data_IF_778134465239
#
_entry.id   IF_778134465239
#
_cell.length_a   1.000
_cell.length_b   1.000
_cell.length_c   1.000
_cell.angle_alpha   90.00
_cell.angle_beta   90.00
_cell.angle_gamma   90.00
#
_symmetry.space_group_name_H-M   'P 1'
#
loop_
_entity.id
_entity.type
_entity.pdbx_description
1 polymer ?
#
# COMPACT_ATOMS: atom_id res chain seq x y z
N UNK A 1 11.10 -14.13 8.45
CA UNK A 1 12.73 -14.00 7.71
C UNK A 1 12.98 -14.86 6.89
N UNK A 2 13.12 -16.21 6.74
CA UNK A 2 13.76 -17.43 5.75
C UNK A 2 13.28 -17.62 4.70
N UNK A 3 11.87 -16.59 4.19
CA UNK A 3 11.44 -16.72 2.94
C UNK A 3 11.46 -15.46 1.86
N UNK A 4 12.17 -14.64 2.72
CA UNK A 4 12.80 -13.36 1.93
C UNK A 4 13.73 -13.79 1.29
N UNK A 5 14.69 -14.39 2.12
CA UNK A 5 15.87 -15.05 1.62
C UNK A 5 16.11 -16.40 0.86
N UNK A 6 14.98 -17.23 1.29
CA UNK A 6 14.71 -18.06 0.21
C UNK A 6 14.84 -17.74 -1.03
N UNK A 7 13.37 -17.16 -1.30
CA UNK A 7 12.44 -16.54 -2.56
C UNK A 7 13.22 -15.14 -3.04
N UNK A 8 14.64 -14.84 -2.33
CA UNK A 8 15.54 -14.04 -2.78
C UNK A 8 14.09 -12.49 -3.29
N UNK A 9 12.96 -12.38 -2.72
CA UNK A 9 12.05 -11.24 -3.08
C UNK A 9 12.74 -9.81 -2.46
N UNK A 10 12.26 -8.46 -3.57
CA UNK A 10 12.52 -7.49 -3.52
C UNK A 10 11.94 -7.11 -2.14
N UNK A 11 10.78 -7.38 -1.95
CA UNK A 11 9.18 -7.10 -1.02
C UNK A 11 8.70 -8.64 -0.90
N UNK A 12 8.34 -8.73 0.56
CA UNK A 12 7.26 -9.49 0.85
C UNK A 12 5.68 -8.58 1.67
N UNK A 13 5.22 -9.23 1.31
CA UNK A 13 3.77 -8.49 1.81
C UNK A 13 3.00 -9.66 2.79
N UNK A 14 2.74 -9.59 4.02
CA UNK A 14 1.39 -10.82 4.76
C UNK A 14 0.88 -9.85 5.43
N UNK A 15 -0.43 -11.51 5.72
CA UNK A 15 -1.32 -10.86 6.32
C UNK A 15 -1.31 -9.74 7.25
N UNK A 16 -2.50 -9.07 7.42
CA UNK A 16 -2.61 -8.54 8.68
C UNK A 16 -4.03 -8.38 9.79
N UNK A 17 -4.02 -8.69 10.93
CA UNK A 17 -5.34 -8.23 11.70
C UNK A 17 -5.45 -7.05 12.07
N UNK A 18 -6.66 -6.53 11.66
CA UNK A 18 -7.03 -5.27 12.42
C UNK A 18 -7.93 -5.31 13.62
N UNK A 19 -8.02 -4.82 14.81
CA UNK A 19 -8.85 -5.07 15.36
C UNK A 19 -9.28 -3.38 15.72
N UNK A 20 -10.67 -3.33 15.71
CA UNK A 20 -11.36 -1.85 15.97
C UNK A 20 -12.27 -1.69 17.54
N UNK A 21 -11.47 -1.25 18.06
CA UNK A 21 -11.49 -0.70 19.65
C UNK A 21 -12.69 0.32 20.29
N UNK A 22 -13.26 0.19 21.01
CA UNK A 22 -14.73 0.93 21.27
C UNK A 22 -14.64 1.32 22.56
N UNK A 23 -14.09 1.90 23.51
CA UNK A 23 -14.20 2.03 24.87
C UNK A 23 -13.41 0.88 25.60
N UNK A 24 -11.54 0.25 24.61
CA UNK A 24 -11.24 -0.79 25.30
C UNK A 24 -11.61 -2.01 24.72
N UNK A 25 -12.76 -2.28 24.21
CA UNK A 25 -13.55 -3.32 23.76
C UNK A 25 -13.42 -3.76 22.25
N UNK A 26 -12.80 -4.90 21.29
CA UNK A 26 -13.32 -5.37 19.92
C UNK A 26 -14.37 -5.11 19.45
N UNK A 27 -14.97 -4.45 18.75
CA UNK A 27 -16.33 -4.32 18.27
C UNK A 27 -15.63 -4.76 16.70
N UNK A 28 -14.75 -4.40 16.26
CA UNK A 28 -15.18 -5.49 15.00
C UNK A 28 -13.57 -5.69 14.91
N UNK A 29 -13.59 -7.18 13.86
CA UNK A 29 -12.03 -7.44 13.30
C UNK A 29 -12.42 -8.02 11.71
N UNK A 30 -11.11 -7.37 10.99
CA UNK A 30 -10.88 -7.69 9.87
C UNK A 30 -9.75 -8.13 9.49
N UNK A 31 -9.90 -9.08 8.66
CA UNK A 31 -8.32 -9.80 8.72
C UNK A 31 -8.38 -9.32 6.48
N UNK A 32 -7.10 -9.60 6.25
CA UNK A 32 -6.28 -9.89 5.00
C UNK A 32 -5.98 -10.72 4.38
N UNK A 33 -6.38 -11.32 3.32
CA UNK A 33 -5.95 -12.87 2.87
C UNK A 33 -5.57 -12.64 1.52
N UNK A 34 -4.40 -13.17 1.94
CA UNK A 34 -3.23 -13.20 0.95
C UNK A 34 -2.94 -14.68 0.64
N UNK A 35 -2.85 -15.01 -0.53
CA UNK A 35 -2.08 -16.49 -1.09
C UNK A 35 -0.80 -16.03 -0.92
N UNK A 36 0.23 -17.08 -0.85
CA UNK A 36 1.47 -17.70 -0.71
C UNK A 36 1.43 -17.31 -2.33
N UNK A 37 2.47 -16.48 -2.95
CA UNK A 37 2.87 -15.86 -4.32
C UNK A 37 3.88 -15.61 -4.63
N UNK A 38 4.67 -15.65 -5.28
CA UNK A 38 5.80 -15.11 -5.62
C UNK A 38 5.66 -14.41 -7.43
N UNK A 39 5.74 -12.95 -7.52
CA UNK A 39 5.14 -12.30 -8.76
C UNK A 39 6.89 -11.95 -8.94
N UNK A 40 7.23 -12.11 -10.42
CA UNK A 40 8.13 -11.62 -11.36
C UNK A 40 7.77 -9.94 -11.63
N UNK A 41 8.49 -9.82 -12.61
CA UNK A 41 8.45 -8.14 -12.88
C UNK A 41 7.08 -8.01 -13.83
N UNK A 42 6.99 -8.87 -14.76
CA UNK A 42 6.00 -9.02 -15.56
C UNK A 42 4.50 -9.32 -14.74
N UNK A 43 4.53 -10.26 -13.80
CA UNK A 43 3.84 -10.20 -13.17
C UNK A 43 3.00 -9.57 -11.91
N UNK A 44 4.20 -8.66 -11.56
CA UNK A 44 3.85 -7.15 -11.10
C UNK A 44 2.89 -6.41 -11.63
N UNK A 45 3.54 -6.46 -12.83
CA UNK A 45 2.40 -5.33 -13.76
C UNK A 45 1.07 -5.77 -13.96
N UNK A 46 1.45 -7.10 -14.73
CA UNK A 46 -0.39 -7.56 -14.90
C UNK A 46 -1.00 -8.33 -13.65
N UNK A 47 -0.47 -8.13 -12.45
CA UNK A 47 -1.68 -7.96 -11.07
C UNK A 47 -1.66 -6.17 -10.73
N UNK A 48 -0.98 -5.47 -10.95
CA UNK A 48 -0.65 -4.51 -10.26
C UNK A 48 -2.03 -3.91 -9.52
N UNK A 49 -3.64 -3.98 -10.75
CA UNK A 49 -4.83 -3.34 -10.15
C UNK A 49 -5.53 -4.59 -9.20
N UNK A 50 -5.08 -5.83 -9.54
CA UNK A 50 -5.55 -6.64 -8.10
C UNK A 50 -5.05 -6.54 -6.95
N UNK A 51 -3.52 -6.01 -6.85
CA UNK A 51 -3.01 -5.70 -5.41
C UNK A 51 -3.18 -4.74 -4.78
N UNK A 52 -3.37 -3.54 -6.03
CA UNK A 52 -3.94 -2.43 -5.41
C UNK A 52 -5.27 -2.70 -4.71
N UNK A 53 -6.46 -3.05 -5.56
CA UNK A 53 -7.49 -3.30 -5.20
C UNK A 53 -7.75 -4.12 -4.01
N UNK A 54 -7.31 -5.30 -4.20
CA UNK A 54 -6.50 -6.09 -2.62
C UNK A 54 -6.14 -5.30 -1.82
N UNK A 55 -6.06 -4.32 -1.66
CA UNK A 55 -5.52 -3.44 -0.52
C UNK A 55 -4.23 -4.05 0.19
N UNK A 56 -3.60 -4.70 -0.90
CA UNK A 56 -1.55 -5.27 -0.44
C UNK A 56 -0.82 -4.27 -0.48
N UNK A 57 -0.99 -3.21 -1.31
CA UNK A 57 -0.30 -2.10 -1.08
C UNK A 57 -1.04 -0.62 -1.17
N UNK A 58 -1.62 -0.95 0.72
CA UNK A 58 -2.17 0.25 1.45
C UNK A 58 -1.32 0.87 1.97
N UNK A 59 -0.52 -0.19 2.84
CA UNK A 59 0.37 0.11 3.97
C UNK A 59 1.98 -0.43 3.90
N UNK A 60 2.93 0.13 4.85
CA UNK A 60 4.28 -0.48 4.65
C UNK A 60 4.21 -1.43 5.85
N UNK A 61 3.81 -1.33 6.94
CA UNK A 61 4.16 -2.18 8.31
C UNK A 61 3.26 -3.17 8.11
N UNK A 62 2.96 -3.61 7.04
CA UNK A 62 2.31 -5.51 7.10
C UNK A 62 3.36 -6.16 5.95
N UNK A 63 4.69 -5.29 5.71
CA UNK A 63 5.59 -5.79 4.55
C UNK A 63 7.02 -5.74 5.11
N UNK A 64 7.99 -6.81 4.65
CA UNK A 64 9.33 -6.51 4.66
C UNK A 64 9.90 -6.12 3.92
N UNK A 65 10.74 -5.08 3.55
CA UNK A 65 11.55 -4.29 2.62
C UNK A 65 13.04 -4.98 2.48
N UNK A 66 14.05 -5.58 1.65
CA UNK A 66 14.64 -5.71 1.51
C UNK A 66 15.82 -4.06 1.30
N UNK A 67 16.73 -4.34 2.27
CA UNK A 67 17.22 -3.11 2.51
C UNK A 67 18.37 -2.57 1.53
N UNK A 68 18.84 -3.55 0.90
CA UNK A 68 19.83 -2.99 -0.62
C UNK A 68 18.70 -2.67 -1.73
N UNK A 69 17.75 -3.45 -1.84
CA UNK A 69 17.05 -3.06 -2.77
C UNK A 69 16.42 -1.36 -2.54
N UNK A 70 16.18 -0.97 -1.68
CA UNK A 70 15.31 0.17 -1.11
C UNK A 70 16.78 1.36 -1.28
N UNK A 71 17.89 1.21 -0.94
CA UNK A 71 19.19 2.19 -1.01
C UNK A 71 19.58 2.25 -2.14
N UNK A 72 19.63 0.90 -2.97
CA UNK A 72 20.32 1.04 -4.59
C UNK A 72 19.57 1.37 -5.48
N UNK A 73 18.09 1.58 -5.19
CA UNK A 73 17.20 2.15 -6.06
C UNK A 73 16.43 4.19 -5.59
N UNK A 74 17.42 4.00 -4.03
CA UNK A 74 16.89 5.39 -3.62
C UNK A 74 15.68 5.10 -3.31
N UNK A 75 15.13 4.93 -3.04
CA UNK A 75 13.66 4.93 -2.39
C UNK A 75 13.61 5.29 -0.87
N UNK A 76 12.79 6.48 -0.74
CA UNK A 76 12.48 7.08 0.40
C UNK A 76 11.60 7.49 0.74
N UNK A 77 11.22 7.70 1.91
CA UNK A 77 9.34 8.68 2.30
C UNK A 77 9.29 10.18 1.63
N UNK A 78 8.38 10.28 1.22
CA UNK A 78 8.42 11.73 0.54
C UNK A 78 7.75 12.57 1.84
N UNK A 79 8.63 13.63 2.12
CA UNK A 79 8.20 14.35 3.61
C UNK A 79 6.77 15.60 3.59
N UNK A 80 6.52 15.54 1.86
CA UNK A 80 4.84 16.09 1.51
C UNK A 80 4.02 14.94 2.06
N UNK A 81 4.22 14.16 2.21
CA UNK A 81 2.77 13.52 3.09
C UNK A 81 2.67 12.99 4.17
N UNK A 82 3.26 14.36 4.93
CA UNK A 82 3.15 14.15 6.46
C UNK A 82 1.42 14.38 7.34
N UNK A 83 0.37 14.21 6.31
CA UNK A 83 -0.35 13.87 6.92
C UNK A 83 -1.54 12.67 6.55
N UNK A 84 -0.76 11.57 5.76
CA UNK A 84 -0.81 10.44 5.32
C UNK A 84 -0.78 10.03 3.54
N UNK A 85 -0.95 8.84 3.17
CA UNK A 85 -0.48 8.68 2.02
C UNK A 85 0.71 8.60 1.50
N UNK A 86 1.74 8.63 2.67
CA UNK A 86 3.18 8.40 2.49
C UNK A 86 3.39 6.80 1.93
N UNK A 87 2.57 5.88 2.39
CA UNK A 87 2.48 4.46 2.68
C UNK A 87 2.35 3.91 1.04
N UNK A 88 1.53 4.66 0.19
CA UNK A 88 0.82 4.42 -1.13
C UNK A 88 2.15 4.91 -1.93
N UNK A 89 2.25 6.29 -2.46
CA UNK A 89 3.20 6.81 -2.21
C UNK A 89 4.62 6.17 -2.77
N UNK A 90 5.19 5.27 -1.44
CA UNK A 90 6.82 4.47 -1.37
C UNK A 90 6.27 3.22 -2.24
N UNK A 91 5.16 2.41 -1.65
CA UNK A 91 5.14 1.44 -2.80
C UNK A 91 4.56 1.51 -4.06
N UNK A 92 3.91 2.23 -4.40
CA UNK A 92 4.42 3.14 -5.49
C UNK A 92 5.44 3.14 -6.40
N UNK A 93 6.28 3.85 -5.63
CA UNK A 93 8.09 4.06 -6.19
C UNK A 93 8.65 2.30 -6.36
N UNK A 94 8.24 1.76 -5.12
CA UNK A 94 8.72 0.22 -4.95
C UNK A 94 8.51 -0.68 -6.39
N UNK A 95 7.52 -0.72 -6.38
CA UNK A 95 5.97 -1.53 -6.93
C UNK A 95 7.04 -1.22 -8.76
N UNK A 96 7.18 -0.13 -9.22
CA UNK A 96 7.62 0.95 -10.23
C UNK A 96 9.74 -0.09 -10.29
N UNK A 97 10.08 -0.01 -9.42
CA UNK A 97 11.73 -0.94 -9.56
C UNK A 97 11.96 -2.11 -9.28
N UNK A 98 10.76 -2.94 -7.73
CA UNK A 98 10.61 -4.32 -8.12
C UNK A 98 10.76 -5.31 -8.76
N UNK A 99 11.89 -6.12 -8.97
CA UNK A 99 11.96 -7.08 -9.93
C UNK A 99 11.35 -8.94 -8.88
N UNK A 100 11.21 -8.41 -8.41
CA UNK A 100 10.30 -9.76 -7.75
C UNK A 100 9.17 -9.03 -5.91
N UNK A 101 8.19 -9.77 -6.18
CA UNK A 101 7.75 -9.06 -5.03
C UNK A 101 6.59 -10.58 -4.44
N UNK A 102 6.65 -10.92 -3.17
CA UNK A 102 5.99 -11.90 -2.49
C UNK A 102 5.22 -11.26 -2.17
N UNK A 103 3.91 -12.42 -1.43
CA UNK A 103 2.61 -12.17 -0.30
C UNK A 103 2.40 -13.57 0.17
N UNK A 104 2.14 -13.38 1.62
CA UNK A 104 2.49 -14.50 2.24
C UNK A 104 1.19 -14.34 3.31
N UNK A 105 0.38 -15.68 2.93
CA UNK A 105 -1.30 -15.91 4.05
C UNK A 105 -1.02 -15.87 5.04
N UNK A 106 0.19 -16.05 6.09
CA UNK A 106 0.15 -16.07 7.34
C UNK A 106 -0.04 -14.41 8.08
N UNK A 107 -0.75 -14.49 8.97
CA UNK A 107 -1.09 -12.87 9.85
C UNK A 107 0.31 -12.93 10.90
N UNK A 108 1.21 -11.76 10.67
CA UNK A 108 1.81 -11.40 11.16
C UNK A 108 2.32 -10.03 12.14
N UNK A 109 1.21 -9.34 11.40
CA UNK A 109 0.74 -7.66 12.67
C UNK A 109 -1.04 -8.12 12.59
N UNK A 110 -0.55 -7.78 14.18
CA UNK A 110 -2.26 -6.91 14.55
C UNK A 110 -2.01 -5.25 14.82
N UNK A 111 -3.21 -4.82 14.16
CA UNK A 111 -3.03 -3.26 13.90
C UNK A 111 -4.77 -3.05 14.96
N UNK A 112 -3.67 -2.05 16.20
CA UNK A 112 -5.25 -2.16 16.63
C UNK A 112 -5.81 -0.39 16.48
N UNK A 113 -7.12 -0.23 15.97
CA UNK A 113 -7.73 1.13 15.65
C UNK A 113 -8.32 1.18 16.92
N UNK A 114 -8.36 2.84 17.19
CA UNK A 114 -8.66 3.55 18.36
C UNK A 114 -9.67 4.59 17.44
N UNK A 115 -10.90 4.70 18.35
CA UNK A 115 -11.43 5.73 17.63
C UNK A 115 -11.37 6.93 18.03
N UNK A 116 -11.04 8.16 17.68
CA UNK A 116 -10.44 10.09 18.13
C UNK A 116 -8.65 9.88 18.14
N UNK A 117 -8.01 8.55 17.59
CA UNK A 117 -6.84 8.52 17.75
C UNK A 117 -5.59 8.88 16.96
N UNK A 118 -6.47 9.01 15.29
CA UNK A 118 -5.76 8.93 14.63
C UNK A 118 -5.60 10.50 13.66
N UNK A 119 -3.93 10.66 13.59
CA UNK A 119 -3.98 11.69 12.60
C UNK A 119 -4.64 11.96 11.61
N UNK A 120 -5.01 10.60 11.15
CA UNK A 120 -6.37 11.14 9.57
C UNK A 120 -7.47 11.14 9.87
N UNK A 121 -7.69 11.10 10.93
CA UNK A 121 -9.45 11.52 11.13
C UNK A 121 -9.82 12.92 10.77
N UNK A 122 -9.10 14.31 10.47
CA UNK A 122 -9.84 15.60 10.52
C UNK A 122 -9.20 15.98 9.09
N UNK A 123 -10.75 16.30 8.66
CA UNK A 123 -11.23 16.84 7.19
C UNK A 123 -9.85 18.37 7.16
N UNK A 124 -8.55 18.82 6.32
CA UNK A 124 -8.36 20.11 5.92
C UNK A 124 -7.73 20.13 4.55
N UNK A 125 -7.57 21.02 4.22
CA UNK A 125 -7.26 21.62 2.64
C UNK A 125 -6.28 20.77 2.40
N UNK A 126 -4.96 20.60 3.46
CA UNK A 126 -3.69 20.17 3.10
C UNK A 126 -4.09 18.39 2.77
N UNK A 127 -5.69 18.00 3.27
CA UNK A 127 -5.58 16.92 2.47
C UNK A 127 -6.19 16.41 0.89
N UNK A 128 -6.64 17.64 0.71
CA UNK A 128 -7.25 17.49 -0.60
C UNK A 128 -5.78 17.61 -1.63
N UNK A 129 -5.14 18.58 -1.62
CA UNK A 129 -3.82 18.75 -2.16
C UNK A 129 -3.04 17.31 -2.08
N UNK A 130 -3.16 17.03 -0.95
CA UNK A 130 -2.28 15.21 -1.00
C UNK A 130 -2.78 14.10 -2.04
N UNK A 131 -4.29 14.35 -1.67
CA UNK A 131 -4.94 12.82 -2.76
C UNK A 131 -4.89 13.45 -4.19
N UNK A 132 -4.66 14.77 -4.23
CA UNK A 132 -4.33 15.47 -5.70
C UNK A 132 -2.90 14.70 -6.45
N UNK A 133 -2.28 14.94 -5.50
CA UNK A 133 -0.56 14.57 -5.45
C UNK A 133 -0.22 12.67 -5.59
N UNK A 134 -0.99 12.38 -4.94
CA UNK A 134 -1.27 10.79 -4.88
C UNK A 134 -1.91 10.47 -6.23
N UNK A 135 -3.20 10.49 -6.51
CA UNK A 135 -3.62 10.50 -7.72
C UNK A 135 -2.72 10.41 -8.87
N UNK A 136 -1.55 11.61 -8.88
CA UNK A 136 -0.73 11.92 -9.54
C UNK A 136 0.77 10.74 -9.72
N UNK A 137 1.08 10.84 -8.55
CA UNK A 137 2.52 9.58 -8.60
C UNK A 137 1.26 8.42 -8.88
N UNK A 138 0.09 7.65 -8.29
CA UNK A 138 -0.49 6.67 -8.85
C UNK A 138 -0.33 6.76 -10.18
N UNK A 139 -0.84 7.44 -11.53
CA UNK A 139 -0.56 7.44 -12.56
C UNK A 139 0.63 7.20 -13.16
N UNK A 140 1.55 8.10 -12.53
CA UNK A 140 2.68 7.94 -13.18
C UNK A 140 3.56 6.51 -13.10
N UNK A 141 3.23 5.98 -11.68
CA UNK A 141 3.50 4.67 -11.21
C UNK A 141 3.51 3.64 -12.45
N UNK A 142 2.23 3.82 -13.17
CA UNK A 142 1.35 2.98 -13.63
C UNK A 142 2.04 2.97 -15.15
N UNK A 143 2.12 4.26 -15.69
CA UNK A 143 2.47 4.41 -17.00
C UNK A 143 4.52 4.01 -16.90
N UNK A 144 4.89 4.16 -15.57
CA UNK A 144 6.56 3.49 -15.75
C UNK A 144 6.57 1.94 -15.66
N UNK A 145 5.09 1.71 -14.91
CA UNK A 145 5.15 0.07 -15.62
C UNK A 145 4.45 -0.37 -16.63
N UNK A 146 4.31 0.93 -17.72
CA UNK A 146 4.07 0.73 -19.32
C UNK A 146 2.54 0.11 -19.44
N UNK A 147 1.76 0.77 -18.21
CA UNK A 147 0.09 0.66 -18.16
C UNK A 147 -0.57 1.19 -18.86
N UNK A 148 -1.56 1.48 -20.11
CA UNK A 148 -2.02 2.46 -20.38
C UNK A 148 -2.90 2.73 -19.58
N UNK A 149 -3.26 4.19 -19.23
CA UNK A 149 -4.41 4.53 -18.26
C UNK A 149 -5.26 4.71 -18.76
N UNK A 150 -5.66 5.48 -19.96
CA UNK A 150 -6.87 6.03 -20.53
C UNK A 150 -8.15 5.85 -20.42
N UNK A 151 -8.53 4.56 -20.17
CA UNK A 151 -9.32 3.63 -19.74
C UNK A 151 -9.92 3.72 -18.45
N UNK A 152 -8.93 3.16 -17.81
CA UNK A 152 -9.22 3.13 -16.16
C UNK A 152 -8.64 4.46 -15.69
N UNK A 153 -8.28 5.58 -15.77
CA UNK A 153 -7.98 6.97 -14.93
C UNK A 153 -9.11 6.98 -13.82
N UNK A 154 -10.24 7.27 -14.86
CA UNK A 154 -11.04 8.05 -13.87
C UNK A 154 -11.49 7.03 -12.62
N UNK A 155 -11.98 5.58 -12.32
CA UNK A 155 -12.18 4.86 -11.90
C UNK A 155 -11.45 4.97 -10.41
N UNK A 156 -10.32 4.50 -10.86
CA UNK A 156 -9.02 3.90 -9.59
C UNK A 156 -8.66 4.84 -8.69
N UNK A 157 -8.36 6.05 -9.49
CA UNK A 157 -8.20 7.88 -8.85
C UNK A 157 -9.30 7.77 -7.99
N UNK A 158 -10.79 7.68 -8.77
CA UNK A 158 -11.51 8.13 -7.81
C UNK A 158 -12.14 7.55 -6.52
N UNK A 159 -12.07 6.18 -7.16
CA UNK A 159 -11.92 4.83 -5.67
C UNK A 159 -10.49 5.04 -4.27
N UNK A 160 -9.38 5.26 -4.58
CA UNK A 160 -8.91 5.90 -3.98
C UNK A 160 -9.36 7.18 -3.40
N UNK A 161 -9.64 8.09 -4.03
CA UNK A 161 -9.70 9.49 -3.51
C UNK A 161 -11.67 9.38 -2.63
N UNK A 162 -12.32 8.47 -3.26
CA UNK A 162 -13.37 8.25 -2.08
C UNK A 162 -12.86 7.66 -0.91
N UNK A 163 -12.09 6.61 -1.04
CA UNK A 163 -11.77 5.34 0.12
C UNK A 163 -10.82 6.60 1.15
N UNK A 164 -10.31 7.72 0.65
CA UNK A 164 -9.97 8.40 1.69
C UNK A 164 -10.97 9.64 2.21
N UNK A 165 -11.47 10.13 0.95
CA UNK A 165 -12.62 11.45 2.06
C UNK A 165 -13.88 10.41 2.49
N UNK A 166 -14.16 8.79 2.61
CA UNK A 166 -14.89 8.03 2.91
C UNK A 166 -14.75 7.63 4.82
N UNK A 167 -13.32 8.32 5.36
CA UNK A 167 -12.90 8.33 6.37
C UNK A 167 -13.11 9.43 6.92
N UNK A 168 -13.59 10.62 6.12
CA UNK A 168 -13.43 12.03 7.11
C UNK A 168 -15.25 11.78 7.16
#
# INVERSE_FOLDING_TARGET
YNRITEDRSDVLKFCKRELVMLNNVVVRTKETHLEDKIYNKDEIKDNIFQLLNGKVLECVWDGLFKKSFMMNNQIQFDEFYKSGGEDIDILMKIMTKANSFSTMGTIYYVHYIRSGFSTSSKFNQKKLDMCEMLGRRITEGLSCLGINIEGHKVDYVCQIMFSYMSKI
#
